data_IF_295060835393
#
_entry.id   IF_295060835393
#
_cell.length_a   1.000
_cell.length_b   1.000
_cell.length_c   1.000
_cell.angle_alpha   90.00
_cell.angle_beta   90.00
_cell.angle_gamma   90.00
#
_symmetry.space_group_name_H-M   'P 1'
#
loop_
_entity.id
_entity.type
_entity.pdbx_description
1 polymer ?
#
# COMPACT_ATOMS: atom_id res chain seq x y z
N UNK A 1 -0.14 4.28 -11.12
CA UNK A 1 0.37 3.90 -12.07
C UNK A 1 -0.02 2.91 -13.28
N UNK A 2 0.25 2.58 -14.60
CA UNK A 2 -0.31 1.24 -15.14
C UNK A 2 0.71 0.41 -14.84
N UNK A 3 1.84 0.46 -14.28
CA UNK A 3 2.81 -1.05 -14.23
C UNK A 3 2.48 -1.22 -12.54
N UNK A 4 1.32 -0.73 -12.22
CA UNK A 4 1.19 -1.23 -10.63
C UNK A 4 0.12 -1.73 -10.45
N UNK A 5 -1.06 -1.37 -11.34
CA UNK A 5 -2.31 -1.90 -11.37
C UNK A 5 -2.20 -3.62 -11.44
N UNK A 6 -1.90 -4.31 -12.56
CA UNK A 6 -1.56 -5.57 -12.55
C UNK A 6 -1.63 -6.58 -10.93
N UNK A 7 -0.54 -5.84 -10.56
CA UNK A 7 0.17 -6.19 -9.29
C UNK A 7 -1.00 -5.94 -7.96
N UNK A 8 -1.86 -4.81 -7.77
CA UNK A 8 -2.54 -4.54 -7.69
C UNK A 8 -3.75 -5.35 -7.58
N UNK A 9 -4.38 -5.43 -8.91
CA UNK A 9 -5.55 -6.81 -9.05
C UNK A 9 -4.88 -8.03 -8.98
N UNK A 10 -3.97 -8.65 -8.89
CA UNK A 10 -4.05 -9.55 -8.57
C UNK A 10 -3.45 -9.99 -7.37
N UNK A 11 -3.52 -9.43 -5.76
CA UNK A 11 -3.31 -9.00 -4.49
C UNK A 11 -4.88 -8.92 -4.56
N UNK A 12 -5.93 -7.95 -4.66
CA UNK A 12 -7.13 -8.07 -4.66
C UNK A 12 -7.65 -9.61 -5.16
N UNK A 13 -7.31 -10.13 -5.78
CA UNK A 13 -7.93 -10.95 -6.64
C UNK A 13 -7.33 -12.49 -5.92
N UNK A 14 -6.09 -12.74 -5.48
CA UNK A 14 -5.76 -13.94 -5.00
C UNK A 14 -4.99 -13.79 -3.56
N UNK A 15 -4.64 -12.61 -3.13
CA UNK A 15 -3.80 -12.76 -2.17
C UNK A 15 -5.11 -11.92 -0.57
N UNK A 16 -5.59 -11.13 -1.23
CA UNK A 16 -6.56 -10.63 0.29
C UNK A 16 -7.60 -11.78 0.71
N UNK A 17 -8.20 -12.45 -0.27
CA UNK A 17 -9.13 -13.29 0.42
C UNK A 17 -8.75 -14.31 1.40
N UNK A 18 -7.62 -14.72 1.02
CA UNK A 18 -7.05 -15.67 1.32
C UNK A 18 -6.21 -15.25 2.90
N UNK A 19 -5.59 -13.98 3.28
CA UNK A 19 -4.41 -13.76 3.53
C UNK A 19 -5.05 -13.72 5.55
N UNK A 20 -6.28 -14.22 5.53
CA UNK A 20 -6.28 -14.29 7.09
C UNK A 20 -6.06 -15.48 7.82
N UNK A 21 -6.55 -16.43 6.36
CA UNK A 21 -5.74 -18.21 6.86
C UNK A 21 -4.16 -18.52 6.66
N UNK A 22 -3.54 -17.41 5.81
CA UNK A 22 -2.32 -17.72 5.63
C UNK A 22 -1.56 -17.14 6.99
N UNK A 23 -1.91 -15.74 7.38
CA UNK A 23 -0.81 -15.16 8.27
C UNK A 23 -1.45 -16.23 9.66
N UNK A 24 -2.94 -16.85 10.07
CA UNK A 24 -3.40 -17.24 11.07
C UNK A 24 -3.81 -16.22 12.21
N UNK A 25 -4.03 -15.35 11.85
CA UNK A 25 -5.25 -13.84 12.44
C UNK A 25 -6.23 -13.30 11.52
N UNK A 26 -7.58 -12.97 11.81
CA UNK A 26 -8.27 -12.59 10.96
C UNK A 26 -7.82 -11.02 10.39
N UNK A 27 -7.61 -10.47 9.61
CA UNK A 27 -7.25 -9.22 9.07
C UNK A 27 -8.51 -7.97 8.93
N UNK A 28 -9.34 -8.46 9.31
CA UNK A 28 -10.83 -8.07 8.60
C UNK A 28 -10.40 -7.25 7.75
N UNK A 29 -10.87 -8.42 6.38
CA UNK A 29 -11.11 -8.06 4.56
C UNK A 29 -12.44 -8.04 5.28
N UNK A 30 -12.63 -6.68 3.87
CA UNK A 30 -13.92 -7.09 3.55
C UNK A 30 -13.82 -6.21 2.41
N UNK A 31 -14.81 -7.07 1.01
CA UNK A 31 -14.78 -6.67 -0.23
C UNK A 31 -16.12 -5.95 -0.43
N UNK A 32 -16.19 -4.83 0.31
CA UNK A 32 -17.69 -3.86 0.17
C UNK A 32 -17.13 -2.95 -1.08
N UNK A 33 -16.43 -2.85 -1.98
CA UNK A 33 -15.74 -1.72 -2.71
C UNK A 33 -15.31 -0.45 -1.89
N UNK A 34 -15.14 0.71 -2.90
CA UNK A 34 -14.48 1.81 -2.80
C UNK A 34 -15.01 2.69 -3.53
N UNK A 35 -14.99 4.11 -2.69
CA UNK A 35 -16.35 5.38 -3.30
C UNK A 35 -14.79 6.12 -3.11
N UNK A 36 -14.53 6.79 -4.65
CA UNK A 36 -13.76 8.02 -4.44
C UNK A 36 -14.49 9.09 -4.68
N UNK A 37 -15.20 10.14 -3.75
CA UNK A 37 -16.38 11.54 -3.62
C UNK A 37 -15.46 12.81 -4.44
N UNK A 38 -16.45 13.02 -4.88
CA UNK A 38 -16.60 14.34 -5.51
C UNK A 38 -17.59 15.16 -5.23
N UNK A 39 -17.42 16.21 -5.11
CA UNK A 39 -17.97 17.42 -4.76
C UNK A 39 -18.22 18.74 -4.86
N UNK A 40 -17.16 18.82 -6.10
CA UNK A 40 -17.43 19.94 -7.42
C UNK A 40 -17.48 19.63 -8.07
N UNK A 41 -18.06 20.12 -9.43
CA UNK A 41 -17.55 19.69 -11.46
C UNK A 41 -15.66 19.45 -11.48
N UNK A 42 -15.33 20.12 -10.92
CA UNK A 42 -13.73 19.79 -10.79
C UNK A 42 -12.81 19.03 -10.31
N UNK A 43 -13.66 18.56 -9.07
CA UNK A 43 -13.49 16.94 -8.85
C UNK A 43 -13.98 15.75 -9.29
N UNK A 44 -15.07 15.97 -10.13
CA UNK A 44 -15.49 15.20 -11.18
C UNK A 44 -15.00 14.83 -12.05
N UNK A 45 -14.39 15.58 -12.19
CA UNK A 45 -13.55 15.56 -14.21
C UNK A 45 -12.51 15.28 -13.78
N UNK A 46 -11.59 15.43 -12.41
CA UNK A 46 -10.34 14.74 -12.38
C UNK A 46 -10.79 13.29 -12.06
N UNK A 47 -11.73 13.06 -11.29
CA UNK A 47 -12.42 11.26 -11.03
C UNK A 47 -12.52 10.63 -12.28
N UNK A 48 -12.94 11.15 -13.23
CA UNK A 48 -13.52 10.40 -14.81
C UNK A 48 -12.57 10.42 -15.40
N UNK A 49 -11.33 11.02 -15.11
CA UNK A 49 -9.50 10.92 -16.28
C UNK A 49 -9.05 9.59 -15.49
N UNK A 50 -9.52 9.96 -13.67
CA UNK A 50 -9.12 8.50 -13.44
C UNK A 50 -9.68 6.99 -13.76
N UNK A 51 -11.12 7.25 -13.60
CA UNK A 51 -11.71 6.32 -13.75
C UNK A 51 -11.38 5.85 -15.35
N UNK A 52 -11.46 6.52 -16.45
CA UNK A 52 -11.19 5.86 -17.74
C UNK A 52 -9.68 5.23 -17.66
N UNK A 53 -8.81 6.10 -17.39
CA UNK A 53 -7.30 5.24 -17.10
C UNK A 53 -7.79 3.77 -16.27
N UNK A 54 -8.02 4.05 -15.31
CA UNK A 54 -8.29 2.28 -14.85
C UNK A 54 -9.09 1.30 -16.08
N UNK A 55 -10.11 2.08 -15.91
CA UNK A 55 -11.04 0.95 -16.99
C UNK A 55 -10.32 0.18 -18.14
N UNK A 56 -9.35 1.38 -18.44
CA UNK A 56 -8.46 1.03 -19.89
C UNK A 56 -7.24 -0.09 -19.39
N UNK A 57 -7.40 0.10 -17.86
CA UNK A 57 -6.11 -0.89 -17.56
C UNK A 57 -6.98 -1.99 -17.06
N UNK A 58 -8.42 -2.18 -17.01
CA UNK A 58 -8.63 -3.61 -16.95
C UNK A 58 -9.89 -3.58 -15.54
N UNK A 59 -10.20 -2.55 -14.95
CA UNK A 59 -10.33 -2.59 -13.88
C UNK A 59 -11.59 -2.26 -14.01
N UNK A 60 -12.60 -3.00 -13.06
CA UNK A 60 -13.95 -2.75 -13.27
C UNK A 60 -14.40 -1.32 -12.43
N UNK A 61 -14.36 -0.26 -12.39
CA UNK A 61 -14.64 0.73 -11.97
C UNK A 61 -15.59 2.11 -12.94
N UNK A 62 -16.67 2.42 -12.50
CA UNK A 62 -17.42 3.32 -13.21
C UNK A 62 -17.85 4.68 -12.66
N UNK A 63 -17.86 5.53 -13.06
CA UNK A 63 -18.82 7.06 -12.32
C UNK A 63 -20.00 6.33 -12.01
N UNK A 64 -20.39 7.39 -10.91
CA UNK A 64 -21.99 6.99 -10.58
C UNK A 64 -22.27 8.44 -9.94
N UNK A 65 -23.45 8.78 -9.68
CA UNK A 65 -23.96 10.46 -9.85
C UNK A 65 -24.39 10.18 -7.22
N UNK A 66 -24.58 11.49 -7.31
CA UNK A 66 -24.94 11.78 -5.98
C UNK A 66 -26.01 10.86 -4.96
N UNK A 67 -26.80 10.15 -6.34
CA UNK A 67 -28.53 9.38 -5.87
C UNK A 67 -27.50 7.78 -5.83
N UNK A 68 -27.32 7.32 -6.37
CA UNK A 68 -26.25 6.23 -6.26
C UNK A 68 -25.18 5.39 -5.46
N UNK A 69 -24.46 7.42 -4.92
CA UNK A 69 -23.56 7.12 -3.86
C UNK A 69 -24.40 7.12 -2.49
N UNK A 70 -25.53 7.28 -2.35
CA UNK A 70 -26.73 7.52 -1.12
C UNK A 70 -27.09 6.47 -1.13
N UNK A 71 -27.63 5.64 -1.84
CA UNK A 71 -28.28 4.10 -1.71
C UNK A 71 -26.67 3.25 -1.39
N UNK A 72 -25.30 2.97 -1.92
CA UNK A 72 -24.08 2.42 -1.03
C UNK A 72 -24.10 2.89 0.12
N UNK A 73 -24.38 4.25 0.43
CA UNK A 73 -23.75 5.12 1.69
C UNK A 73 -24.51 5.69 2.29
N UNK A 74 -25.75 6.02 2.52
CA UNK A 74 -26.54 6.80 3.26
C UNK A 74 -25.84 7.77 4.67
N UNK A 75 -25.17 7.63 4.75
CA UNK A 75 -24.63 8.48 5.68
C UNK A 75 -23.49 9.37 5.49
N UNK A 76 -23.24 9.50 3.76
CA UNK A 76 -22.28 10.66 3.13
C UNK A 76 -23.46 12.14 3.25
N UNK A 77 -22.53 12.89 3.05
CA UNK A 77 -23.03 14.35 3.16
C UNK A 77 -24.05 14.69 2.32
N UNK A 78 -24.41 15.26 1.78
CA UNK A 78 -25.45 15.64 0.40
C UNK A 78 -24.73 16.63 -0.86
N UNK A 79 -23.48 17.03 0.14
CA UNK A 79 -22.77 17.95 -1.00
C UNK A 79 -21.55 16.80 -1.89
N UNK A 80 -22.32 15.86 -1.46
CA UNK A 80 -21.48 14.86 -2.44
C UNK A 80 -21.86 14.83 -3.88
N UNK A 81 -21.54 15.19 -4.78
CA UNK A 81 -22.50 15.06 -6.12
C UNK A 81 -21.97 13.41 -6.92
N UNK A 82 -21.51 12.95 -6.99
CA UNK A 82 -20.81 11.62 -7.63
C UNK A 82 -19.55 11.45 -6.81
N UNK A 83 -19.25 10.12 -7.09
CA UNK A 83 -18.00 9.28 -7.09
C UNK A 83 -17.37 8.51 -8.27
N UNK A 84 -16.50 8.11 -8.37
CA UNK A 84 -15.98 6.99 -8.88
C UNK A 84 -15.60 5.86 -7.86
N UNK A 85 -16.75 4.90 -8.12
CA UNK A 85 -16.95 3.25 -8.02
C UNK A 85 -16.24 2.52 -8.24
N UNK A 86 -15.86 1.58 -7.42
CA UNK A 86 -15.07 0.43 -7.72
C UNK A 86 -15.49 -0.75 -6.70
N UNK A 87 -16.85 -1.72 -7.26
CA UNK A 87 -17.28 -2.37 -6.63
C UNK A 87 -16.02 -4.13 -6.30
N UNK A 88 -15.15 -3.90 -6.56
CA UNK A 88 -14.09 -4.99 -6.41
C UNK A 88 -13.23 -4.75 -5.30
N UNK A 89 -12.87 -3.40 -5.11
CA UNK A 89 -11.77 -3.34 -3.98
C UNK A 89 -12.27 -3.25 -2.45
N UNK A 90 -11.62 -3.09 -1.71
CA UNK A 90 -11.84 -3.98 -0.28
C UNK A 90 -11.49 -3.06 0.34
N UNK A 91 -11.40 -3.41 1.65
CA UNK A 91 -10.28 -2.59 2.89
C UNK A 91 -10.08 -4.06 3.87
N UNK A 92 -8.77 -3.69 5.12
CA UNK A 92 -8.57 -4.31 5.52
C UNK A 92 -8.53 -3.56 6.78
N UNK A 93 -8.05 -4.15 8.16
CA UNK A 93 -7.55 -3.90 9.63
C UNK A 93 -6.15 -3.64 9.15
N UNK A 94 -5.45 -2.67 8.97
CA UNK A 94 -3.87 -2.48 8.77
C UNK A 94 -2.91 -2.65 9.77
N UNK A 95 -3.43 -2.57 11.36
CA UNK A 95 -2.40 -3.23 12.57
C UNK A 95 -2.55 -4.69 12.28
N UNK A 96 -3.86 -5.28 12.32
CA UNK A 96 -3.62 -6.61 12.18
C UNK A 96 -3.11 -7.29 11.10
N UNK A 97 -2.96 -7.02 9.98
CA UNK A 97 -2.45 -7.27 8.85
C UNK A 97 -0.97 -7.08 9.08
N UNK A 98 -0.28 -6.30 9.40
CA UNK A 98 0.77 -6.01 10.00
C UNK A 98 1.13 -7.02 11.26
N UNK A 99 0.48 -7.37 11.96
CA UNK A 99 0.89 -8.34 13.20
C UNK A 99 0.79 -9.70 12.79
N UNK A 100 -0.50 -9.73 11.77
CA UNK A 100 -0.27 -11.33 11.37
C UNK A 100 1.05 -11.40 10.37
N UNK A 101 1.70 -10.28 9.67
CA UNK A 101 3.18 -10.76 8.87
C UNK A 101 3.81 -10.88 10.08
N UNK A 102 4.10 -10.19 10.89
CA UNK A 102 5.23 -9.57 11.30
C UNK A 102 5.21 -11.54 12.56
N UNK A 103 3.69 -12.13 13.01
CA UNK A 103 3.72 -13.24 13.47
C UNK A 103 4.11 -14.93 12.49
N UNK A 104 3.89 -14.36 11.24
CA UNK A 104 3.73 -15.50 10.22
C UNK A 104 5.44 -15.37 10.20
N UNK A 105 5.96 -14.62 10.21
CA UNK A 105 7.66 -14.50 9.56
C UNK A 105 8.38 -15.13 10.48
N UNK A 106 7.78 -14.01 12.03
CA UNK A 106 8.72 -14.97 13.07
C UNK A 106 8.64 -16.19 13.21
N UNK A 107 6.94 -17.09 12.47
CA UNK A 107 7.39 -18.67 12.81
C UNK A 107 8.13 -19.36 11.72
N UNK A 108 8.05 -18.76 10.64
CA UNK A 108 9.33 -18.79 9.88
C UNK A 108 10.92 -18.53 10.01
N UNK A 109 10.74 -18.40 11.09
CA UNK A 109 12.66 -18.12 11.20
C UNK A 109 13.47 -16.52 11.56
N UNK A 110 12.44 -15.52 10.92
CA UNK A 110 12.67 -13.95 10.49
C UNK A 110 13.14 -13.41 11.99
N UNK A 111 13.90 -13.18 11.69
CA UNK A 111 14.52 -11.69 13.41
C UNK A 111 14.27 -10.70 13.36
N UNK A 112 13.50 -10.15 14.32
CA UNK A 112 13.29 -8.58 14.01
C UNK A 112 13.75 -7.77 15.28
N UNK A 113 14.59 -7.06 15.10
CA UNK A 113 15.75 -5.92 15.84
C UNK A 113 14.80 -4.51 16.23
N UNK A 114 13.86 -4.27 16.67
CA UNK A 114 13.28 -3.49 17.11
C UNK A 114 13.75 -2.44 18.37
N UNK A 115 13.61 -1.10 18.00
CA UNK A 115 14.11 0.05 19.32
C UNK A 115 15.65 0.06 18.73
N UNK A 116 15.82 0.13 17.27
CA UNK A 116 16.97 -0.13 16.60
C UNK A 116 17.22 0.74 15.38
N UNK A 117 17.64 1.80 15.56
CA UNK A 117 17.58 3.06 14.23
C UNK A 117 18.76 2.80 13.51
N UNK A 118 18.60 2.61 12.19
CA UNK A 118 19.51 2.09 11.20
C UNK A 118 19.52 3.79 10.67
N UNK A 119 21.47 3.88 11.04
CA UNK A 119 22.25 5.02 10.68
C UNK A 119 22.68 5.06 9.28
N UNK A 120 23.06 4.12 8.91
CA UNK A 120 24.18 3.68 7.96
C UNK A 120 23.76 3.11 7.40
N UNK A 121 24.06 2.80 5.66
CA UNK A 121 24.02 1.89 4.60
C UNK A 121 25.74 1.80 4.34
N UNK A 122 26.38 0.53 4.56
CA UNK A 122 27.68 0.31 3.65
C UNK A 122 27.75 -0.56 2.71
N UNK A 123 28.91 -0.39 1.82
CA UNK A 123 29.09 -1.35 0.73
C UNK A 123 29.95 -2.01 0.94
N UNK A 124 30.38 -3.44 0.78
CA UNK A 124 31.88 -4.19 1.02
C UNK A 124 31.90 -4.65 -0.63
N UNK A 125 33.54 -4.31 -1.14
CA UNK A 125 33.76 -5.04 -2.23
C UNK A 125 32.81 -4.21 -3.47
N UNK A 126 32.22 -3.03 -3.34
CA UNK A 126 31.12 -2.18 -4.62
C UNK A 126 29.48 -3.13 -4.25
N UNK A 127 29.52 -3.52 -3.05
CA UNK A 127 27.55 -4.14 -3.27
C UNK A 127 27.14 -3.58 -1.62
N UNK A 128 25.97 -3.19 -1.58
CA UNK A 128 25.46 -3.10 -0.76
C UNK A 128 25.70 -4.55 0.57
N UNK A 129 26.23 -4.47 1.58
CA UNK A 129 26.30 -5.98 2.41
C UNK A 129 26.00 -5.78 3.85
N UNK A 130 26.06 -4.31 4.55
CA UNK A 130 26.48 -4.28 5.54
C UNK A 130 24.99 -3.05 6.26
N UNK A 131 23.95 -3.15 7.22
CA UNK A 131 23.32 -2.19 7.88
C UNK A 131 23.81 -2.04 9.28
N UNK A 132 24.10 -0.47 9.32
CA UNK A 132 24.82 -0.04 10.75
C UNK A 132 23.32 0.42 11.21
N UNK A 133 23.57 0.18 12.63
CA UNK A 133 22.09 0.70 13.46
C UNK A 133 23.04 1.65 14.56
N UNK A 134 22.30 1.66 15.34
CA UNK A 134 23.00 2.70 16.86
C UNK A 134 23.60 2.08 17.51
N UNK A 135 23.53 0.61 17.42
CA UNK A 135 23.78 -0.48 18.48
C UNK A 135 24.90 -1.19 18.03
N UNK A 136 24.33 -2.18 16.46
CA UNK A 136 24.76 -3.32 15.87
C UNK A 136 25.17 -2.88 14.68
N UNK A 137 25.73 -3.77 13.75
CA UNK A 137 25.80 -4.22 12.46
C UNK A 137 25.38 -5.13 12.02
N UNK A 138 24.69 -5.68 11.37
CA UNK A 138 24.16 -6.65 10.32
C UNK A 138 24.93 -6.88 9.27
N UNK A 139 24.97 -8.10 8.81
CA UNK A 139 25.41 -7.94 7.41
C UNK A 139 24.72 -9.24 6.65
N UNK A 140 24.22 -9.36 5.25
CA UNK A 140 23.64 -9.76 4.51
C UNK A 140 23.79 -10.10 2.99
N UNK A 141 23.68 -10.59 2.60
CA UNK A 141 23.27 -11.12 0.81
C UNK A 141 22.91 -9.97 0.06
N UNK A 142 21.77 -9.58 1.02
CA UNK A 142 20.59 -8.54 0.13
C UNK A 142 20.65 -7.92 0.84
N UNK A 143 20.18 -6.30 0.55
CA UNK A 143 19.27 -5.43 1.57
C UNK A 143 18.54 -4.33 0.94
N UNK A 144 16.68 -4.98 1.55
CA UNK A 144 15.82 -4.34 0.85
C UNK A 144 15.95 -3.44 1.84
N UNK A 145 15.48 -1.25 1.56
CA UNK A 145 15.20 -1.04 2.34
C UNK A 145 13.58 -0.22 2.16
N UNK A 146 12.79 -0.64 3.09
CA UNK A 146 11.89 -0.08 3.22
C UNK A 146 11.20 0.61 4.14
N UNK A 147 12.26 1.67 4.56
CA UNK A 147 11.62 2.76 5.08
C UNK A 147 10.54 4.23 5.39
N UNK A 148 9.94 3.60 4.08
CA UNK A 148 9.11 5.16 3.97
C UNK A 148 9.85 6.24 3.54
N UNK A 149 9.18 7.29 3.97
CA UNK A 149 10.07 8.40 3.81
C UNK A 149 11.76 8.54 4.33
N UNK A 150 12.17 7.94 5.04
CA UNK A 150 13.41 8.01 6.03
C UNK A 150 14.49 6.88 5.00
N UNK A 151 14.00 6.24 3.53
CA UNK A 151 14.62 5.70 2.53
C UNK A 151 16.01 6.47 1.81
N UNK A 152 15.51 7.86 1.59
CA UNK A 152 15.94 8.58 0.70
C UNK A 152 17.64 9.07 1.38
N UNK A 153 17.10 9.39 2.83
CA UNK A 153 18.21 9.31 3.70
C UNK A 153 19.07 8.36 3.51
N UNK A 154 19.09 7.18 4.25
CA UNK A 154 19.88 6.05 3.79
C UNK A 154 20.43 5.73 2.79
N UNK A 155 19.27 5.60 1.78
CA UNK A 155 20.21 5.23 -0.27
C UNK A 155 21.25 6.57 0.13
N UNK A 156 21.35 7.62 0.62
CA UNK A 156 22.21 8.31 0.14
C UNK A 156 23.37 8.36 0.72
N UNK A 157 23.28 7.17 1.98
CA UNK A 157 24.64 7.23 2.54
C UNK A 157 25.50 6.25 1.81
N UNK A 158 25.01 5.96 0.77
CA UNK A 158 25.52 4.96 -0.18
C UNK A 158 25.84 5.66 -1.50
N UNK A 159 24.96 6.65 -2.11
CA UNK A 159 25.36 7.41 -2.88
C UNK A 159 23.81 7.08 -3.94
N UNK A 160 22.87 6.58 -3.63
CA UNK A 160 21.77 6.83 -4.28
C UNK A 160 20.62 7.43 -4.03
N UNK A 161 20.31 8.41 -4.74
CA UNK A 161 19.22 9.46 -4.70
C UNK A 161 18.23 8.84 -5.12
N UNK A 162 16.77 8.71 -4.29
CA UNK A 162 15.44 8.97 -4.87
C UNK A 162 14.67 9.59 -4.59
N UNK A 163 14.12 10.32 -5.78
CA UNK A 163 13.32 11.03 -5.72
C UNK A 163 12.07 10.95 -4.96
N UNK A 164 11.84 11.37 -3.47
CA UNK A 164 10.92 11.55 -2.78
C UNK A 164 10.74 12.76 -2.34
N UNK A 165 9.06 13.07 -2.76
CA UNK A 165 8.42 14.38 -2.41
C UNK A 165 7.47 13.93 -1.05
N UNK A 166 7.74 15.47 -0.27
CA UNK A 166 6.00 15.22 0.85
C UNK A 166 5.35 15.36 0.73
#
# INVERSE_FOLDING_TARGET
>A
DPRELPLAMYAVKNMWPVLSEELGINVEYHKEGNLRLGKTARHMEILQGLTDRATACGLDVKMIDGKEVREINPFLSDEVIGASWCATDGHANPLLTTLGYYRAARRLGVQFFTGEEVVELQKVKGKLRKVVTQKNVYEGDKVIVAAGYASRKLLGTVGIDVPMSN
#
